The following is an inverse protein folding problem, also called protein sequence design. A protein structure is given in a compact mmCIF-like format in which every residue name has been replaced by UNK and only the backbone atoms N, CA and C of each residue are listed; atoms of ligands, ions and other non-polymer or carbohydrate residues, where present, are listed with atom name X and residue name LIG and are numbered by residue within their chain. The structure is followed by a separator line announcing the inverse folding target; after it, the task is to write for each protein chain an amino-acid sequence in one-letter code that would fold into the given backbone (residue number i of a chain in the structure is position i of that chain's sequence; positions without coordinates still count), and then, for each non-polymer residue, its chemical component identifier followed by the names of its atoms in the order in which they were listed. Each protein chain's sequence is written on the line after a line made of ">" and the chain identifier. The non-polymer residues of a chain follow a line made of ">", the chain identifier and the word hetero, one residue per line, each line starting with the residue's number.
data_IF_051455730749
#
_entry.id   IF_051455730749
#
_cell.length_a   1.000
_cell.length_b   1.000
_cell.length_c   1.000
_cell.angle_alpha   90.00
_cell.angle_beta   90.00
_cell.angle_gamma   90.00
#
_symmetry.space_group_name_H-M   'P 1'
#
loop_
_entity.id
_entity.type
_entity.pdbx_description
1 polymer ?
#
# COMPACT_ATOMS: atom_id res chain seq x y z
N UNK A 1 11.30 9.42 -0.52
CA UNK A 1 11.09 10.23 -1.77
C UNK A 1 10.14 8.76 -2.02
N UNK A 2 8.91 9.24 -2.74
CA UNK A 2 7.28 8.38 -2.82
C UNK A 2 8.36 7.95 -4.11
N UNK A 3 8.12 6.81 -4.76
CA UNK A 3 8.49 6.24 -6.20
C UNK A 3 6.94 6.54 -6.50
N UNK A 4 6.60 6.14 -7.60
CA UNK A 4 5.76 6.13 -8.54
C UNK A 4 4.69 4.63 -8.21
N UNK A 5 5.76 3.65 -8.22
CA UNK A 5 4.76 2.27 -8.11
C UNK A 5 4.54 2.39 -6.39
N UNK A 6 5.03 2.93 -5.49
CA UNK A 6 4.52 3.09 -4.10
C UNK A 6 3.48 3.65 -3.94
N UNK A 7 2.75 5.06 -4.86
CA UNK A 7 1.83 5.88 -5.14
C UNK A 7 0.57 4.82 -5.69
N UNK A 8 0.70 4.05 -6.70
CA UNK A 8 -0.01 2.98 -7.28
C UNK A 8 -0.27 1.98 -6.45
N UNK A 9 0.72 1.74 -5.69
CA UNK A 9 0.13 0.58 -4.44
C UNK A 9 -0.44 0.99 -3.29
N UNK A 10 -0.53 2.33 -2.99
CA UNK A 10 -1.29 3.06 -2.13
C UNK A 10 -2.69 3.43 -2.82
N UNK A 11 -2.43 3.56 -3.78
CA UNK A 11 -3.96 4.21 -5.10
C UNK A 11 -5.12 2.47 -5.05
N UNK A 12 -4.40 1.32 -4.90
CA UNK A 12 -4.71 0.16 -4.90
C UNK A 12 -5.39 -0.04 -3.74
N UNK A 13 -4.47 -0.09 -2.49
CA UNK A 13 -4.77 0.12 -1.31
C UNK A 13 -6.56 0.52 -1.18
N UNK A 14 -6.46 1.97 -1.28
CA UNK A 14 -7.01 3.16 -1.37
C UNK A 14 -8.58 2.70 -2.20
N UNK A 15 -8.61 1.61 -2.95
CA UNK A 15 -10.03 1.36 -3.94
C UNK A 15 -10.63 0.40 -3.09
N UNK A 16 -10.74 -0.31 -1.66
CA UNK A 16 -10.83 -0.98 -1.26
C UNK A 16 -10.38 -1.90 -0.17
N UNK A 17 -10.60 -2.51 0.58
CA UNK A 17 -10.61 -3.75 1.81
C UNK A 17 -9.53 -4.64 0.89
N UNK A 18 -7.75 -4.94 1.32
CA UNK A 18 -7.22 -5.22 1.00
C UNK A 18 -6.66 -6.87 2.14
N UNK A 19 -6.40 -7.60 1.91
CA UNK A 19 -5.51 -9.08 2.71
C UNK A 19 -4.27 -8.30 2.20
N UNK A 20 -3.53 -9.03 3.41
CA UNK A 20 -1.69 -9.56 3.19
C UNK A 20 -1.75 -10.23 2.15
N UNK A 21 -2.67 -11.44 2.14
CA UNK A 21 -2.94 -12.34 0.43
C UNK A 21 -2.81 -11.80 -0.96
N UNK A 22 -3.89 -10.91 -1.02
CA UNK A 22 -4.40 -10.25 -2.12
C UNK A 22 -2.83 -8.97 -2.39
N UNK A 23 -2.12 -8.37 -1.16
CA UNK A 23 -1.06 -7.60 -1.53
C UNK A 23 -0.26 -8.71 -2.21
N UNK A 24 0.14 -10.10 -1.41
CA UNK A 24 1.05 -10.53 -1.83
C UNK A 24 1.06 -11.29 -3.49
N UNK A 25 0.17 -11.45 -4.03
CA UNK A 25 -0.77 -12.03 -5.14
C UNK A 25 -0.29 -11.13 -6.28
N UNK A 26 -1.08 -10.00 -5.94
CA UNK A 26 -0.86 -8.60 -6.61
C UNK A 26 0.56 -8.12 -7.12
N UNK A 27 1.52 -7.85 -5.83
CA UNK A 27 2.69 -7.21 -6.04
C UNK A 27 3.67 -8.28 -6.44
N UNK A 28 3.91 -9.35 -5.44
CA UNK A 28 4.65 -10.57 -6.10
C UNK A 28 5.09 -10.81 -7.24
N UNK A 29 3.72 -10.73 -8.39
CA UNK A 29 4.12 -11.38 -9.73
C UNK A 29 4.38 -10.07 -10.41
N UNK A 30 4.30 -8.50 -9.92
CA UNK A 30 4.30 -7.56 -10.40
C UNK A 30 6.30 -6.92 -10.93
N UNK A 31 6.65 -7.12 -9.94
CA UNK A 31 8.42 -6.45 -10.05
C UNK A 31 8.93 -7.68 -8.63
N UNK A 32 10.53 -7.91 -8.86
CA UNK A 32 10.78 -8.54 -8.49
C UNK A 32 11.72 -8.18 -6.72
N UNK A 33 11.36 -7.28 -6.80
CA UNK A 33 11.25 -5.65 -5.78
C UNK A 33 9.77 -5.91 -5.12
N UNK A 34 10.05 -6.74 -3.96
CA UNK A 34 9.32 -6.89 -2.73
C UNK A 34 9.06 -5.49 -1.98
N UNK A 35 10.32 -4.82 -2.64
CA UNK A 35 10.53 -3.38 -1.81
C UNK A 35 9.56 -2.41 -1.68
N UNK A 36 8.99 -2.27 -2.73
CA UNK A 36 7.55 -1.90 -2.56
C UNK A 36 7.04 -1.38 -1.09
N UNK A 37 6.65 -2.42 -1.00
CA UNK A 37 5.60 -3.01 0.35
C UNK A 37 6.17 -2.67 1.62
N UNK A 38 7.49 -3.00 1.23
CA UNK A 38 8.28 -3.44 2.99
C UNK A 38 8.56 -1.77 2.90
N UNK A 39 9.11 -0.96 1.79
CA UNK A 39 9.20 0.86 2.00
C UNK A 39 8.05 1.27 2.53
N UNK A 40 6.72 1.44 1.90
CA UNK A 40 5.09 1.67 3.00
C UNK A 40 5.47 1.33 4.06
N UNK A 41 5.14 0.06 4.79
CA UNK A 41 5.64 -0.10 5.61
C UNK A 41 6.13 0.91 6.38
N UNK A 42 8.00 0.99 6.47
CA UNK A 42 8.68 1.40 7.09
C UNK A 42 8.46 2.93 7.24
N UNK A 43 8.27 3.48 5.68
CA UNK A 43 7.88 4.62 5.67
C UNK A 43 5.98 4.98 6.86
N UNK A 44 5.76 4.29 7.14
CA UNK A 44 4.34 4.47 7.67
C UNK A 44 3.01 4.56 6.82
N UNK A 45 3.42 4.13 5.55
CA UNK A 45 1.92 5.26 5.08
C UNK A 45 1.11 3.96 5.03
N UNK A 46 1.61 2.46 5.13
CA UNK A 46 0.39 1.28 4.93
C UNK A 46 0.78 0.61 6.22
N UNK A 47 -0.62 -0.12 7.13
CA UNK A 47 0.03 -1.09 8.10
C UNK A 47 -0.79 -2.12 8.21
N UNK A 48 -0.70 -3.17 8.66
CA UNK A 48 -1.09 -4.22 8.84
C UNK A 48 -1.91 -4.76 10.17
N UNK A 49 -3.04 -4.73 10.05
CA UNK A 49 -4.05 -5.09 10.85
C UNK A 49 -4.47 -6.09 10.96
N UNK A 50 -3.95 -6.94 12.24
CA UNK A 50 -4.30 -8.82 12.24
C UNK A 50 -5.48 -8.44 12.88
N UNK A 51 -6.78 -9.02 12.51
CA UNK A 51 -7.95 -9.49 13.38
C UNK A 51 -7.48 -10.56 14.54
N UNK A 52 -8.47 -10.39 15.63
CA UNK A 52 -8.69 -11.44 16.65
C UNK A 52 -8.57 -12.89 16.32
N UNK A 53 -7.71 -13.79 16.48
CA UNK A 53 -7.41 -15.08 15.72
C UNK A 53 -6.65 -15.08 14.26
N UNK A 54 -6.68 -14.03 13.65
CA UNK A 54 -6.56 -14.08 12.06
C UNK A 54 -4.74 -14.29 11.95
N UNK A 55 -4.56 -14.96 10.83
CA UNK A 55 -3.01 -15.70 10.28
C UNK A 55 -2.65 -14.64 9.69
N UNK A 56 -1.52 -14.78 8.93
CA UNK A 56 -0.78 -13.14 8.54
C UNK A 56 -1.32 -13.29 7.20
N UNK A 57 -1.88 -14.23 6.71
CA UNK A 57 -2.25 -14.13 5.37
C UNK A 57 -3.72 -13.60 5.37
N UNK A 58 -4.40 -13.62 6.35
CA UNK A 58 -5.74 -12.79 6.44
C UNK A 58 -5.39 -11.31 7.04
N UNK A 59 -4.52 -11.04 7.53
CA UNK A 59 -3.88 -9.52 7.94
C UNK A 59 -4.71 -8.67 7.10
N UNK A 60 -5.34 -7.67 7.46
CA UNK A 60 -5.98 -6.51 6.55
C UNK A 60 -4.54 -5.47 6.50
N UNK A 61 -4.79 -4.78 5.45
CA UNK A 61 -3.89 -3.97 4.56
C UNK A 61 -4.82 -2.92 4.57
N UNK A 62 -4.44 -1.55 5.78
CA UNK A 62 -4.93 -0.25 5.68
C UNK A 62 -3.62 0.81 5.80
N UNK A 63 -4.26 1.78 4.88
CA UNK A 63 -3.81 3.01 4.68
C UNK A 63 -3.78 4.03 5.89
N UNK A 64 -2.44 4.24 6.64
CA UNK A 64 -2.60 4.89 7.88
C UNK A 64 -2.71 6.67 7.11
N UNK A 65 -3.12 7.40 7.97
CA UNK A 65 -3.18 9.18 7.76
C UNK A 65 -2.09 9.59 6.83
N UNK A 66 -1.28 8.72 6.95
CA UNK A 66 0.40 9.86 6.49
C UNK A 66 0.08 8.98 4.85
N UNK A 67 -0.28 8.01 4.49
CA UNK A 67 0.05 7.13 3.56
C UNK A 67 -1.67 7.64 2.41
N UNK A 68 -2.33 7.93 3.64
CA UNK A 68 -4.25 8.61 2.94
C UNK A 68 -3.37 10.36 2.36
N UNK A 69 -2.75 10.78 3.47
CA UNK A 69 -1.90 12.46 2.86
C UNK A 69 -1.11 12.20 1.90
N UNK A 70 -0.16 11.47 1.71
CA UNK A 70 0.86 10.99 0.48
C UNK A 70 -0.51 10.71 -0.72
N UNK A 71 -0.82 9.98 -0.78
CA UNK A 71 -1.61 9.55 -1.83
C UNK A 71 -3.08 11.15 -2.53
N UNK A 72 -2.95 11.73 -1.42
CA UNK A 72 -3.93 12.81 -2.16
C UNK A 72 -3.25 14.11 -2.68
N UNK A 73 -2.16 14.36 -2.00
CA UNK A 73 -1.25 15.35 -2.46
C UNK A 73 -0.82 14.71 -3.42
N UNK A 74 -0.67 13.56 -4.69
CA UNK A 74 -0.22 12.80 -5.53
C UNK A 74 -1.46 13.43 -6.74
N UNK A 75 -2.36 13.11 -6.00
CA UNK A 75 -3.87 13.22 -6.99
C UNK A 75 -3.78 14.53 -7.27
N UNK A 76 -3.53 15.59 -6.36
CA UNK A 76 -3.75 16.96 -6.50
C UNK A 76 -2.74 17.49 -7.10
N UNK A 77 -1.33 16.90 -7.57
CA UNK A 77 -0.21 17.43 -8.36
C UNK A 77 -0.87 17.22 -9.47
N UNK A 78 -0.42 18.77 -10.17
CA UNK A 78 -1.28 18.97 -11.56
C UNK A 78 -0.01 17.63 -12.05
N UNK A 79 -1.04 16.91 -13.08
CA UNK A 79 -0.57 15.73 -13.96
C UNK A 79 0.37 17.21 -14.96
N UNK A 80 1.90 17.36 -15.26
CA UNK A 80 2.60 17.75 -16.44
C UNK A 80 1.81 17.68 -17.87
N UNK A 81 0.93 18.18 -18.42
CA UNK A 81 0.65 17.91 -20.19
C UNK A 81 1.52 17.81 -20.52
#
# INVERSE_FOLDING_TARGET
>A
MVNPLMLDFLTWLGRGPRSYADAMEAWRTSCPRFTIWEDAIEDGLCRLKRGRGATLSGAAVVLTPRGTAVLQGAKEAPRPR
#
